data_IF_654009433573
#
_entry.id   IF_654009433573
#
_cell.length_a   1.000
_cell.length_b   1.000
_cell.length_c   1.000
_cell.angle_alpha   90.00
_cell.angle_beta   90.00
_cell.angle_gamma   90.00
#
_symmetry.space_group_name_H-M   'P 1'
#
loop_
_entity.id
_entity.type
_entity.pdbx_description
1 polymer ?
#
# COMPACT_ATOMS: atom_id res chain seq x y z
N UNK A 1 -8.42 13.37 1.58
CA UNK A 1 -8.76 13.97 1.01
C UNK A 1 -9.83 14.38 0.42
N UNK A 2 -10.34 12.84 0.03
CA UNK A 2 -12.05 13.11 -0.59
C UNK A 2 -13.15 13.33 0.47
N UNK A 3 -12.91 12.54 1.65
CA UNK A 3 -13.79 12.74 2.94
C UNK A 3 -13.63 14.27 2.90
N UNK A 4 -12.43 15.18 3.05
CA UNK A 4 -12.01 16.30 3.24
C UNK A 4 -13.62 16.99 2.17
N UNK A 5 -13.44 16.73 0.83
CA UNK A 5 -13.83 17.52 -0.25
C UNK A 5 -15.61 17.59 -0.31
N UNK A 6 -15.99 16.19 1.10
CA UNK A 6 -17.43 16.11 1.20
C UNK A 6 -17.96 16.89 1.53
N UNK A 7 -17.29 17.35 2.61
CA UNK A 7 -17.80 18.16 4.13
C UNK A 7 -17.16 19.66 4.33
N UNK A 8 -16.10 19.89 3.42
CA UNK A 8 -15.68 20.93 3.70
C UNK A 8 -16.63 22.19 3.71
N UNK A 9 -16.29 23.11 4.25
CA UNK A 9 -17.65 24.38 3.93
C UNK A 9 -16.69 25.63 3.28
N UNK A 10 -15.40 25.53 3.04
CA UNK A 10 -15.25 26.59 2.75
C UNK A 10 -13.75 25.80 1.03
N UNK A 11 -14.89 25.12 0.53
CA UNK A 11 -14.08 24.79 -0.61
C UNK A 11 -13.86 25.71 -1.93
N UNK A 12 -12.86 25.33 -2.36
CA UNK A 12 -11.75 26.30 -3.41
C UNK A 12 -12.24 25.39 -4.15
N UNK A 13 -12.96 25.61 -5.00
CA UNK A 13 -13.77 24.83 -6.28
C UNK A 13 -14.21 23.45 -5.70
N UNK A 14 -13.03 22.35 -6.17
CA UNK A 14 -13.36 20.68 -5.92
C UNK A 14 -12.72 20.43 -4.35
N UNK A 15 -11.30 21.41 -4.23
CA UNK A 15 -10.81 21.27 -3.29
C UNK A 15 -10.98 21.37 -1.86
N UNK A 16 -10.76 21.04 -0.76
CA UNK A 16 -10.68 21.40 0.43
C UNK A 16 -9.97 22.17 0.85
N UNK A 17 -10.46 23.27 2.03
CA UNK A 17 -9.65 24.18 2.18
C UNK A 17 -8.37 23.63 3.50
N UNK A 18 -8.85 22.63 3.64
CA UNK A 18 -7.94 21.99 4.57
C UNK A 18 -7.56 22.50 6.42
N UNK A 19 -8.33 24.26 6.36
CA UNK A 19 -8.08 24.56 7.73
C UNK A 19 -9.54 25.00 8.40
N UNK A 20 -10.57 24.33 7.72
CA UNK A 20 -11.88 24.68 8.64
C UNK A 20 -12.21 23.94 9.58
N UNK A 21 -13.06 23.70 10.61
CA UNK A 21 -13.24 22.77 11.63
C UNK A 21 -12.82 20.95 10.89
N UNK A 22 -14.07 20.98 10.23
CA UNK A 22 -14.30 19.40 9.36
C UNK A 22 -13.14 19.31 8.90
N UNK A 23 -12.20 19.70 8.05
CA UNK A 23 -11.05 19.45 7.65
C UNK A 23 -10.19 19.28 8.48
N UNK A 24 -10.21 19.47 9.83
CA UNK A 24 -9.24 19.08 10.55
C UNK A 24 -9.72 18.37 11.55
N UNK A 25 -10.86 18.11 12.08
CA UNK A 25 -11.66 16.83 12.24
C UNK A 25 -11.44 16.00 11.54
N UNK A 26 -11.65 15.75 10.52
CA UNK A 26 -11.44 14.46 8.99
C UNK A 26 -9.81 13.83 9.82
N UNK A 27 -8.95 15.19 9.79
CA UNK A 27 -7.29 14.40 9.35
C UNK A 27 -7.10 13.64 10.67
N UNK A 28 -7.92 14.51 12.15
CA UNK A 28 -7.50 13.86 13.14
C UNK A 28 -8.31 12.26 13.60
N UNK A 29 -9.04 12.20 12.62
CA UNK A 29 -10.41 10.85 12.51
C UNK A 29 -11.25 10.88 13.71
N UNK A 30 -11.57 12.06 13.90
CA UNK A 30 -12.88 12.92 14.81
C UNK A 30 -14.03 13.32 14.63
N UNK A 31 -14.07 13.31 12.80
CA UNK A 31 -15.49 13.49 12.43
C UNK A 31 -16.51 12.59 12.44
N UNK A 32 -17.91 12.51 13.20
CA UNK A 32 -18.65 11.69 13.38
C UNK A 32 -19.01 10.95 12.53
N UNK A 33 -19.41 11.65 11.23
CA UNK A 33 -19.45 11.31 9.63
C UNK A 33 -18.67 10.85 8.89
N UNK A 34 -17.34 10.68 9.52
CA UNK A 34 -16.38 9.79 8.66
C UNK A 34 -15.70 8.50 9.52
N UNK A 35 -16.34 7.68 8.83
CA UNK A 35 -15.75 6.14 9.45
C UNK A 35 -14.26 5.35 9.12
N UNK A 36 -12.92 5.73 9.63
CA UNK A 36 -12.15 4.90 9.34
C UNK A 36 -11.93 3.23 9.70
N UNK A 37 -11.89 2.48 8.85
CA UNK A 37 -11.81 1.17 9.15
C UNK A 37 -10.42 0.65 8.75
N UNK A 38 -9.32 -0.02 10.01
CA UNK A 38 -8.14 -0.31 9.48
C UNK A 38 -8.27 -1.41 9.77
N UNK A 39 -7.42 -2.51 9.41
CA UNK A 39 -7.41 -4.42 9.92
C UNK A 39 -6.55 -3.93 10.94
N UNK A 40 -7.01 -4.97 11.90
CA UNK A 40 -6.34 -5.75 13.24
C UNK A 40 -5.75 -7.31 13.12
N UNK A 41 -4.50 -6.92 13.31
CA UNK A 41 -3.88 -8.26 13.23
C UNK A 41 -3.91 -9.10 11.49
N UNK A 42 -3.81 -8.00 10.63
CA UNK A 42 -3.71 -8.44 9.40
C UNK A 42 -5.43 -9.17 9.39
N UNK A 43 -6.52 -8.60 9.45
CA UNK A 43 -7.39 -9.28 9.18
C UNK A 43 -8.48 -7.86 9.63
N UNK A 44 -9.65 -7.59 8.72
CA UNK A 44 -10.89 -7.00 9.24
C UNK A 44 -12.16 -7.74 9.39
N UNK A 45 -12.18 -7.88 10.56
CA UNK A 45 -13.46 -9.31 11.17
C UNK A 45 -14.90 -8.53 11.18
N UNK A 46 -15.61 -9.82 10.49
CA UNK A 46 -17.15 -9.75 10.24
C UNK A 46 -17.89 -8.43 11.54
N UNK A 47 -17.62 -9.11 12.40
CA UNK A 47 -18.29 -8.06 13.46
C UNK A 47 -18.09 -6.89 13.82
N UNK A 48 -16.48 -6.48 13.18
CA UNK A 48 -16.40 -4.87 12.76
C UNK A 48 -17.01 -4.34 11.93
N UNK A 49 -17.82 -4.92 10.59
CA UNK A 49 -18.39 -4.50 9.36
C UNK A 49 -19.81 -4.77 9.57
N UNK A 50 -19.99 -5.34 10.55
CA UNK A 50 -21.37 -5.62 10.83
C UNK A 50 -22.04 -4.41 11.98
N UNK A 51 -21.02 -3.80 12.78
CA UNK A 51 -21.43 -2.56 13.83
C UNK A 51 -21.79 -1.85 12.60
N UNK A 52 -20.77 -1.44 11.93
CA UNK A 52 -20.48 -0.39 10.60
C UNK A 52 -21.63 -0.20 9.96
N UNK A 53 -22.47 -1.77 9.81
CA UNK A 53 -23.74 -1.63 8.28
C UNK A 53 -25.04 -1.47 9.45
N UNK A 54 -24.64 -1.54 11.13
CA UNK A 54 -25.59 -0.78 12.39
C UNK A 54 -25.62 0.50 11.64
N UNK A 55 -24.76 1.23 11.38
CA UNK A 55 -24.51 3.14 10.91
C UNK A 55 -25.41 3.32 9.69
N UNK A 56 -25.30 2.41 9.24
CA UNK A 56 -25.81 3.21 7.63
C UNK A 56 -27.07 3.46 8.19
N UNK A 57 -27.82 2.14 8.35
CA UNK A 57 -29.48 3.09 8.41
C UNK A 57 -29.80 4.03 9.60
N UNK A 58 -28.72 5.00 9.79
CA UNK A 58 -29.10 6.17 10.82
C UNK A 58 -28.08 7.07 10.03
N UNK A 59 -29.32 8.04 10.08
CA UNK A 59 -28.81 9.47 9.42
C UNK A 59 -27.45 9.67 10.16
N UNK A 60 -26.51 10.49 8.99
CA UNK A 60 -25.13 11.41 10.24
C UNK A 60 -25.83 12.37 11.19
N UNK A 61 -25.02 12.66 11.74
CA UNK A 61 -24.78 13.42 12.90
C UNK A 61 -24.59 14.75 12.80
N UNK A 62 -23.38 15.29 11.72
CA UNK A 62 -23.25 16.62 11.94
C UNK A 62 -24.02 16.46 10.43
N UNK A 63 -24.33 15.62 9.42
CA UNK A 63 -24.65 16.19 7.86
C UNK A 63 -25.25 14.70 7.39
N UNK A 64 -26.53 15.04 6.60
CA UNK A 64 -27.26 14.20 5.85
C UNK A 64 -26.11 12.97 5.32
N UNK A 65 -25.31 12.92 4.76
CA UNK A 65 -24.11 12.05 4.51
C UNK A 65 -23.14 11.43 5.00
N UNK A 66 -23.03 10.52 5.15
CA UNK A 66 -21.56 9.32 5.59
C UNK A 66 -20.63 9.00 4.58
N UNK A 67 -19.51 8.97 5.31
CA UNK A 67 -18.26 7.92 4.26
C UNK A 67 -17.83 7.08 5.26
N UNK A 68 -17.80 6.13 4.64
CA UNK A 68 -16.55 4.70 5.40
C UNK A 68 -15.54 4.43 4.41
N UNK A 69 -14.23 4.62 4.79
CA UNK A 69 -13.22 4.59 4.62
C UNK A 69 -12.76 2.73 4.94
N UNK A 70 -12.65 1.75 3.98
CA UNK A 70 -11.73 0.79 4.44
C UNK A 70 -10.63 0.74 3.51
N UNK A 71 -9.63 0.59 4.65
CA UNK A 71 -8.12 0.82 4.57
C UNK A 71 -8.08 -0.96 4.91
N UNK A 72 -7.51 -1.44 3.32
CA UNK A 72 -6.90 -2.87 3.60
C UNK A 72 -7.94 -3.70 2.91
N UNK A 73 -8.46 -3.49 2.16
CA UNK A 73 -10.14 -3.73 1.89
C UNK A 73 -9.92 -5.65 1.52
N UNK A 74 -8.45 -5.59 1.13
CA UNK A 74 -8.34 -7.23 0.66
C UNK A 74 -8.26 -7.82 1.68
N UNK A 75 -8.03 -7.13 3.16
CA UNK A 75 -7.81 -7.92 4.52
C UNK A 75 -9.20 -8.18 5.14
N UNK A 76 -10.09 -8.33 4.26
CA UNK A 76 -11.44 -8.02 4.64
C UNK A 76 -12.05 -9.97 4.41
N UNK A 77 -12.33 -10.37 5.77
CA UNK A 77 -13.04 -12.04 5.73
C UNK A 77 -14.35 -11.70 4.51
N UNK A 78 -14.45 -12.92 3.77
CA UNK A 78 -15.45 -12.82 3.11
C UNK A 78 -16.66 -12.64 3.31
N UNK A 79 -17.20 -13.32 4.99
CA UNK A 79 -17.98 -13.04 5.12
C UNK A 79 -18.93 -11.25 6.02
N UNK A 80 -17.34 -10.61 6.17
CA UNK A 80 -17.81 -9.56 6.15
C UNK A 80 -17.80 -8.57 4.95
N UNK A 81 -17.48 -9.14 4.06
CA UNK A 81 -17.46 -8.68 2.23
C UNK A 81 -18.89 -8.94 2.12
N UNK A 82 -19.76 -9.81 2.13
CA UNK A 82 -20.65 -10.34 2.43
C UNK A 82 -22.23 -9.39 2.83
N UNK A 83 -21.64 -8.96 4.29
CA UNK A 83 -22.68 -8.08 4.35
C UNK A 83 -22.86 -6.96 4.29
N UNK A 84 -21.54 -6.45 3.30
CA UNK A 84 -21.99 -4.78 2.66
C UNK A 84 -22.56 -5.13 1.61
N UNK A 85 -22.35 -6.12 0.76
CA UNK A 85 -23.66 -6.24 -0.36
C UNK A 85 -25.06 -5.46 -0.10
N UNK A 86 -25.84 -6.23 0.57
CA UNK A 86 -27.06 -5.29 0.81
C UNK A 86 -27.02 -3.54 1.02
N UNK A 87 -25.86 -2.98 1.40
CA UNK A 87 -26.17 -1.36 1.54
C UNK A 87 -25.50 -0.71 0.40
N UNK A 88 -24.38 -1.60 -0.41
CA UNK A 88 -24.05 -1.51 -1.61
C UNK A 88 -25.21 -0.98 -2.41
N UNK A 89 -26.03 -2.47 -2.35
CA UNK A 89 -26.92 -2.11 -3.36
C UNK A 89 -28.50 -1.09 -3.05
N UNK A 90 -28.62 -1.23 -1.82
CA UNK A 90 -30.07 -0.57 -1.25
C UNK A 90 -29.44 0.65 -0.04
N UNK A 91 -28.61 1.40 -0.29
CA UNK A 91 -28.35 2.64 0.77
C UNK A 91 -29.62 3.46 1.39
N UNK A 92 -30.10 3.13 2.72
CA UNK A 92 -30.91 4.05 3.11
C UNK A 92 -30.72 5.71 3.43
N UNK A 93 -29.19 5.73 3.32
CA UNK A 93 -29.28 7.41 3.20
C UNK A 93 -27.78 7.29 2.54
N UNK A 94 -27.60 9.12 2.00
CA UNK A 94 -26.38 9.03 1.23
C UNK A 94 -25.23 8.89 2.06
N UNK A 95 -25.00 7.52 1.86
CA UNK A 95 -23.69 6.70 2.31
C UNK A 95 -22.52 6.66 0.63
N UNK A 96 -20.97 7.10 1.33
CA UNK A 96 -20.25 6.71 0.36
C UNK A 96 -19.15 5.61 0.69
N UNK A 97 -18.75 4.47 0.30
CA UNK A 97 -17.85 4.12 0.80
C UNK A 97 -16.92 3.62 0.44
N UNK A 98 -15.67 4.19 0.75
CA UNK A 98 -14.28 4.08 0.31
C UNK A 98 -13.68 2.36 0.41
N UNK A 99 -13.25 1.68 -0.85
CA UNK A 99 -12.43 0.38 -0.45
C UNK A 99 -10.89 0.73 -0.99
N UNK A 100 -10.44 0.70 -0.34
CA UNK A 100 -8.88 0.98 -0.56
C UNK A 100 -8.18 -0.02 -0.81
N UNK A 101 -7.11 -0.45 -1.65
CA UNK A 101 -6.70 -1.96 -1.96
C UNK A 101 -5.22 -1.33 -2.63
N UNK A 102 -4.20 -2.85 -2.51
CA UNK A 102 -3.14 -2.53 -3.24
C UNK A 102 -3.09 -3.64 -4.13
N UNK A 103 -4.19 -4.63 -4.39
CA UNK A 103 -4.69 -5.35 -5.03
C UNK A 103 -6.04 -5.92 -5.18
N UNK A 104 -6.55 -5.40 -6.51
CA UNK A 104 -7.98 -5.73 -6.71
C UNK A 104 -8.39 -6.80 -6.78
N UNK A 105 -7.86 -7.80 -6.88
CA UNK A 105 -7.89 -9.45 -7.27
C UNK A 105 -8.16 -9.93 -6.02
N UNK A 106 -8.04 -9.65 -5.61
CA UNK A 106 -8.18 -9.82 -3.97
C UNK A 106 -10.00 -9.37 -2.94
N UNK A 107 -10.38 -8.64 -3.83
CA UNK A 107 -11.43 -8.40 -3.33
C UNK A 107 -12.94 -8.67 -4.23
N UNK A 108 -13.63 -9.02 -3.28
CA UNK A 108 -14.57 -10.24 -3.54
C UNK A 108 -15.19 -9.65 -4.98
N UNK A 109 -15.47 -10.52 -6.19
CA UNK A 109 -15.97 -10.31 -7.39
C UNK A 109 -17.79 -9.64 -7.15
N UNK A 110 -18.10 -9.79 -6.36
CA UNK A 110 -19.48 -9.31 -6.46
C UNK A 110 -19.37 -7.91 -5.57
N UNK A 111 -18.80 -7.20 -4.96
CA UNK A 111 -18.19 -6.03 -4.31
C UNK A 111 -17.65 -5.36 -5.94
N UNK A 112 -16.50 -5.80 -6.41
CA UNK A 112 -16.37 -5.05 -7.66
C UNK A 112 -17.22 -4.67 -8.91
N UNK A 113 -18.03 -5.54 -8.78
CA UNK A 113 -19.09 -5.47 -9.96
C UNK A 113 -20.39 -4.45 -9.57
N UNK A 114 -20.37 -3.85 -8.10
CA UNK A 114 -21.06 -3.24 -7.67
C UNK A 114 -20.47 -1.62 -7.50
N UNK A 115 -19.11 -1.48 -7.67
CA UNK A 115 -18.15 -0.28 -7.25
C UNK A 115 -17.78 0.14 -8.49
N UNK A 116 -17.27 1.46 -8.32
CA UNK A 116 -16.53 2.08 -9.53
C UNK A 116 -15.24 2.20 -9.02
N UNK A 117 -14.47 1.14 -9.87
CA UNK A 117 -12.71 1.28 -10.08
C UNK A 117 -12.03 2.67 -10.31
N UNK A 118 -11.28 2.74 -9.40
CA UNK A 118 -10.46 3.95 -9.24
C UNK A 118 -8.42 3.62 -9.73
N UNK A 119 -8.52 3.19 -10.68
CA UNK A 119 -6.35 2.93 -10.20
C UNK A 119 -5.79 4.24 -10.07
N UNK A 120 -5.05 4.43 -9.14
CA UNK A 120 -3.82 5.38 -8.99
C UNK A 120 -2.53 5.10 -9.22
N UNK A 121 -1.70 5.19 -10.08
CA UNK A 121 -0.68 4.93 -10.57
C UNK A 121 0.25 5.55 -9.62
N UNK A 122 1.17 4.64 -8.97
CA UNK A 122 2.38 5.41 -7.98
C UNK A 122 3.35 6.30 -8.92
N UNK A 123 3.34 7.82 -8.66
CA UNK A 123 4.23 8.78 -8.87
C UNK A 123 5.78 8.53 -8.99
N UNK A 124 6.38 7.32 -9.21
CA UNK A 124 7.67 6.65 -9.03
C UNK A 124 8.65 8.02 -9.66
N UNK A 125 8.45 8.73 -10.59
CA UNK A 125 9.53 9.56 -11.36
C UNK A 125 9.39 10.87 -10.51
N UNK A 126 8.51 11.17 -9.88
CA UNK A 126 7.81 12.81 -8.70
C UNK A 126 8.98 12.41 -8.15
N UNK A 127 8.58 10.96 -6.87
CA UNK A 127 8.99 10.32 -5.74
C UNK A 127 10.34 10.31 -5.96
N UNK A 128 11.25 9.99 -7.09
CA UNK A 128 12.48 9.77 -7.50
C UNK A 128 13.72 11.18 -7.60
N UNK A 129 12.63 11.86 -8.39
CA UNK A 129 13.27 13.52 -8.12
C UNK A 129 13.11 14.46 -6.73
N UNK A 130 12.06 13.99 -6.06
CA UNK A 130 12.34 14.83 -4.42
C UNK A 130 13.18 14.10 -4.18
N UNK A 131 13.60 12.77 -3.82
CA UNK A 131 14.43 12.00 -3.53
C UNK A 131 16.02 12.43 -3.81
N UNK A 132 16.54 12.84 -5.06
CA UNK A 132 17.50 13.55 -5.28
C UNK A 132 17.82 14.92 -5.54
N UNK A 133 16.63 15.44 -5.45
CA UNK A 133 16.44 17.34 -4.77
C UNK A 133 17.51 17.68 -3.48
N UNK A 134 16.84 16.02 -2.70
CA UNK A 134 17.32 15.77 -1.27
C UNK A 134 19.00 15.36 -0.76
N UNK A 135 19.43 15.23 -2.09
CA UNK A 135 21.02 14.84 -2.26
C UNK A 135 20.86 13.73 -2.47
N UNK A 136 20.21 12.40 -2.50
CA UNK A 136 20.18 10.91 -2.94
C UNK A 136 20.95 11.01 -4.55
N UNK A 137 21.79 10.12 -4.35
CA UNK A 137 22.19 9.39 -5.92
C UNK A 137 21.00 8.89 -6.27
N UNK A 138 20.88 8.93 -8.23
CA UNK A 138 19.57 8.03 -8.67
C UNK A 138 19.16 7.44 -8.10
N UNK A 139 20.58 6.02 -8.29
CA UNK A 139 20.33 4.63 -7.88
C UNK A 139 19.34 4.82 -6.50
N UNK A 140 20.10 5.03 -5.18
CA UNK A 140 19.59 4.98 -4.30
C UNK A 140 17.70 5.77 -4.08
N UNK A 141 17.47 6.80 -4.96
CA UNK A 141 16.06 7.56 -5.14
C UNK A 141 15.50 6.38 -5.68
N UNK A 142 15.98 6.13 -6.72
CA UNK A 142 15.06 4.60 -7.43
C UNK A 142 14.58 3.51 -6.70
N UNK A 143 15.59 3.17 -6.19
CA UNK A 143 15.49 1.85 -4.87
C UNK A 143 14.35 1.89 -4.14
N UNK A 144 14.73 3.30 -3.63
CA UNK A 144 13.79 3.94 -2.22
C UNK A 144 12.37 3.95 -2.40
N UNK A 145 12.11 4.45 -4.22
CA UNK A 145 10.76 4.98 -4.89
C UNK A 145 9.89 3.93 -5.03
N UNK A 146 10.79 2.38 -5.32
CA UNK A 146 10.27 1.09 -5.37
C UNK A 146 9.45 0.69 -3.94
N UNK A 147 10.05 0.79 -2.73
CA UNK A 147 9.77 0.57 -1.74
C UNK A 147 8.72 1.56 -0.72
N UNK A 148 8.66 2.79 -1.42
CA UNK A 148 7.75 3.89 -0.73
C UNK A 148 6.90 4.32 -1.56
N UNK A 149 5.48 5.07 -0.74
CA UNK A 149 4.94 5.84 -1.38
C UNK A 149 4.79 7.16 -1.23
N UNK A 150 5.41 7.52 -0.56
CA UNK A 150 5.90 8.80 0.30
C UNK A 150 7.15 9.24 0.67
N UNK A 151 7.34 10.91 0.09
CA UNK A 151 8.27 10.98 1.03
C UNK A 151 8.63 10.59 2.29
N UNK A 152 7.89 10.95 2.97
CA UNK A 152 8.47 10.80 4.70
C UNK A 152 8.62 9.24 4.93
N UNK A 153 7.98 8.43 3.99
CA UNK A 153 8.35 6.88 4.01
C UNK A 153 9.41 6.56 3.50
N UNK A 154 9.88 7.51 2.43
CA UNK A 154 11.12 6.99 1.65
C UNK A 154 12.34 7.99 2.69
N UNK A 155 12.14 8.85 3.63
CA UNK A 155 13.16 9.84 4.60
C UNK A 155 13.44 8.78 5.65
N UNK A 156 12.30 8.28 6.03
CA UNK A 156 12.53 6.95 7.12
C UNK A 156 13.39 6.08 6.92
N UNK A 157 13.03 5.11 5.52
CA UNK A 157 13.62 4.38 5.14
C UNK A 157 14.89 3.97 5.09
N UNK A 158 15.60 5.24 3.67
CA UNK A 158 16.83 6.17 3.74
C UNK A 158 17.41 6.39 5.14
N UNK A 159 17.51 6.43 6.23
CA UNK A 159 17.80 6.36 7.28
C UNK A 159 18.35 5.17 7.95
N UNK A 160 17.63 4.08 7.46
CA UNK A 160 18.07 3.09 8.41
C UNK A 160 19.15 2.58 7.69
N UNK A 161 20.38 2.05 8.26
CA UNK A 161 21.65 1.33 7.66
C UNK A 161 21.44 -0.25 7.55
N UNK A 162 20.73 -0.52 8.13
CA UNK A 162 19.85 -2.32 7.97
C UNK A 162 19.84 -2.53 6.65
N UNK A 163 18.37 -1.59 6.18
CA UNK A 163 18.18 -1.69 4.50
C UNK A 163 19.35 -1.57 3.72
N UNK A 164 20.40 -0.66 3.81
CA UNK A 164 21.29 -0.32 2.97
C UNK A 164 22.16 -1.63 2.92
N UNK A 165 22.56 -2.07 3.87
CA UNK A 165 23.04 -3.61 4.12
C UNK A 165 22.02 -4.47 3.62
N UNK A 166 21.44 -4.71 3.54
CA UNK A 166 20.32 -5.37 2.88
C UNK A 166 20.73 -5.47 1.23
N UNK A 167 20.42 -4.16 0.39
CA UNK A 167 20.60 -3.72 -0.69
C UNK A 167 21.84 -4.13 -1.21
N UNK A 168 23.72 -3.64 -0.55
CA UNK A 168 24.40 -3.73 -1.15
C UNK A 168 25.24 -5.62 -0.80
N UNK A 169 24.35 -6.15 -0.48
CA UNK A 169 24.86 -7.34 0.24
C UNK A 169 23.33 -8.17 -1.46
N UNK A 170 22.50 -7.73 -1.61
CA UNK A 170 22.08 -8.22 -2.77
C UNK A 170 22.47 -7.91 -4.19
N UNK A 171 22.88 -6.63 -4.46
CA UNK A 171 23.34 -6.53 -5.25
C UNK A 171 24.91 -7.43 -5.54
N UNK A 172 25.72 -7.32 -4.40
CA UNK A 172 26.99 -8.39 -4.44
C UNK A 172 26.57 -9.72 -5.20
N UNK A 173 25.11 -10.05 -3.91
CA UNK A 173 24.84 -11.42 -4.75
C UNK A 173 24.54 -11.83 -6.45
N UNK A 174 23.96 -10.54 -6.52
CA UNK A 174 23.45 -10.80 -8.22
C UNK A 174 24.93 -10.43 -9.10
N UNK A 175 25.52 -9.50 -8.65
CA UNK A 175 27.01 -9.56 -9.63
C UNK A 175 27.48 -11.26 -9.48
N UNK A 176 27.53 -11.77 -8.45
CA UNK A 176 28.44 -12.94 -8.47
C UNK A 176 27.76 -13.92 -9.31
N UNK A 177 26.21 -14.17 -9.23
CA UNK A 177 25.53 -15.11 -9.43
C UNK A 177 25.97 -15.24 -11.11
N UNK A 178 25.88 -13.54 -11.77
CA UNK A 178 25.99 -13.34 -13.18
C UNK A 178 27.57 -13.83 -13.61
N UNK A 179 28.16 -13.12 -12.73
CA UNK A 179 29.88 -13.81 -12.82
C UNK A 179 29.78 -15.17 -13.26
N UNK A 180 28.89 -16.37 -12.63
CA UNK A 180 29.35 -17.54 -12.61
C UNK A 180 29.99 -18.02 -11.21
N UNK A 181 30.49 -17.14 -10.19
CA UNK A 181 31.19 -17.04 -9.30
C UNK A 181 30.41 -18.92 -8.26
N UNK A 182 31.68 -19.65 -8.19
CA UNK A 182 31.12 -20.83 -7.48
C UNK A 182 30.90 -19.99 -5.98
N UNK A 183 31.14 -19.39 -5.54
CA UNK A 183 31.25 -19.02 -3.74
C UNK A 183 29.69 -18.06 -4.12
N UNK A 184 29.11 -17.99 -4.81
CA UNK A 184 27.74 -17.10 -4.97
C UNK A 184 26.76 -17.94 -4.08
N UNK A 185 26.90 -18.62 -3.26
CA UNK A 185 26.17 -20.19 -2.42
C UNK A 185 26.63 -19.38 -0.54
N UNK A 186 27.90 -18.91 -0.43
CA UNK A 186 27.90 -18.17 0.36
C UNK A 186 27.48 -16.88 0.90
N UNK A 187 27.26 -16.15 -0.44
CA UNK A 187 26.65 -14.97 -0.46
C UNK A 187 24.53 -14.86 -0.25
N UNK A 188 24.07 -16.20 -0.68
CA UNK A 188 23.10 -15.96 0.05
C UNK A 188 22.54 -16.87 1.40
N UNK A 189 24.05 -17.45 2.36
CA UNK A 189 23.39 -17.83 3.50
C UNK A 189 24.46 -16.63 3.98
N UNK A 190 24.88 -15.60 3.46
CA UNK A 190 24.89 -14.53 4.27
C UNK A 190 23.73 -13.54 4.33
N UNK A 191 23.14 -13.32 3.46
CA UNK A 191 21.91 -12.54 3.09
C UNK A 191 20.54 -12.99 3.82
N UNK A 192 20.23 -14.60 3.98
CA UNK A 192 19.45 -15.70 4.67
C UNK A 192 19.90 -15.08 6.43
N UNK A 193 21.16 -15.52 6.40
CA UNK A 193 21.38 -14.40 8.01
C UNK A 193 21.63 -12.75 8.55
N UNK A 194 20.93 -12.39 7.84
CA UNK A 194 20.94 -10.86 7.85
C UNK A 194 19.26 -10.66 8.05
N UNK A 195 18.99 -11.62 7.16
CA UNK A 195 17.14 -11.17 6.84
C UNK A 195 16.86 -12.64 7.75
N UNK A 196 16.82 -12.22 9.54
CA UNK A 196 16.30 -13.22 10.02
C UNK A 196 15.25 -13.55 10.79
N UNK A 197 14.13 -12.54 9.84
CA UNK A 197 13.09 -12.42 10.07
C UNK A 197 11.92 -12.68 8.46
N UNK A 198 10.97 -13.08 8.74
CA UNK A 198 9.81 -12.74 7.53
C UNK A 198 9.92 -11.43 6.78
N UNK A 199 9.78 -10.53 7.77
CA UNK A 199 9.81 -8.99 7.07
C UNK A 199 11.34 -8.17 6.42
N UNK A 200 12.05 -8.67 6.83
CA UNK A 200 13.25 -8.79 6.22
C UNK A 200 13.57 -9.68 5.28
N UNK A 201 13.21 -10.71 5.23
CA UNK A 201 13.24 -12.27 3.95
C UNK A 201 12.78 -11.00 2.93
N UNK A 202 10.90 -10.65 2.79
CA UNK A 202 10.23 -9.85 2.14
C UNK A 202 11.03 -9.05 1.29
N UNK A 203 11.65 -8.03 2.27
CA UNK A 203 12.35 -6.90 1.50
C UNK A 203 13.81 -7.09 1.02
N UNK A 204 14.55 -8.33 1.18
CA UNK A 204 15.32 -9.11 0.39
C UNK A 204 14.92 -9.25 -0.82
N UNK A 205 13.59 -10.48 -0.97
CA UNK A 205 13.33 -10.51 -2.23
C UNK A 205 12.24 -9.42 -2.97
N UNK A 206 11.89 -8.42 -2.66
CA UNK A 206 11.83 -7.13 -3.18
C UNK A 206 12.60 -6.27 -3.89
N UNK A 207 13.85 -6.48 -3.13
CA UNK A 207 15.08 -6.12 -3.22
C UNK A 207 15.68 -6.25 -4.83
N UNK A 208 15.31 -8.06 -4.43
CA UNK A 208 16.50 -8.71 -5.76
C UNK A 208 15.15 -8.24 -7.23
N UNK A 209 13.74 -8.59 -6.97
CA UNK A 209 13.14 -8.41 -8.05
C UNK A 209 13.55 -6.79 -8.49
N UNK A 210 13.83 -5.57 -7.90
CA UNK A 210 13.76 -4.27 -8.14
C UNK A 210 15.24 -4.00 -8.83
N UNK A 211 16.31 -4.97 -8.43
CA UNK A 211 17.71 -4.91 -9.07
C UNK A 211 17.65 -5.50 -10.27
N UNK A 212 17.20 -6.53 -10.70
CA UNK A 212 17.15 -7.38 -11.22
C UNK A 212 15.62 -6.75 -12.65
N UNK A 213 14.83 -6.04 -12.35
CA UNK A 213 14.14 -5.33 -12.70
C UNK A 213 15.00 -3.90 -13.80
N UNK A 214 15.94 -3.59 -13.37
CA UNK A 214 16.91 -2.55 -14.08
C UNK A 214 17.52 -2.97 -15.28
N UNK A 215 17.76 -4.14 -14.99
CA UNK A 215 18.60 -4.83 -16.25
C UNK A 215 18.04 -6.13 -17.31
N UNK A 216 16.41 -6.17 -17.52
CA UNK A 216 15.89 -6.98 -18.13
C UNK A 216 16.53 -7.32 -19.81
N UNK A 217 17.23 -6.64 -19.87
CA UNK A 217 17.85 -7.04 -21.45
C UNK A 217 18.82 -8.06 -21.27
N UNK A 218 19.33 -8.79 -20.15
CA UNK A 218 20.19 -9.67 -20.12
C UNK A 218 19.44 -11.18 -19.84
N UNK A 219 19.31 -11.98 -20.79
CA UNK A 219 18.61 -13.19 -20.40
C UNK A 219 18.53 -14.00 -19.14
N UNK A 220 19.76 -13.93 -18.74
CA UNK A 220 20.04 -14.45 -17.35
C UNK A 220 19.78 -13.80 -16.16
N UNK A 221 19.13 -12.77 -15.91
CA UNK A 221 18.85 -11.70 -15.23
C UNK A 221 16.82 -12.31 -15.10
N UNK A 222 16.26 -11.94 -16.68
CA UNK A 222 15.03 -12.41 -17.12
C UNK A 222 14.70 -13.66 -16.13
N UNK A 223 15.89 -14.74 -16.37
CA UNK A 223 15.40 -16.35 -15.57
C UNK A 223 15.45 -16.08 -14.24
N UNK A 224 16.56 -15.35 -13.42
CA UNK A 224 16.81 -15.32 -11.99
C UNK A 224 15.49 -14.38 -11.59
N UNK A 225 15.06 -13.47 -12.34
CA UNK A 225 13.73 -12.71 -11.94
C UNK A 225 12.70 -13.57 -11.69
N UNK A 226 12.28 -14.88 -12.73
CA UNK A 226 11.48 -15.53 -12.84
C UNK A 226 11.46 -16.29 -11.84
N UNK A 227 12.53 -17.38 -11.21
CA UNK A 227 12.93 -17.80 -10.29
C UNK A 227 12.51 -17.18 -9.01
N UNK A 228 13.04 -16.16 -8.92
CA UNK A 228 12.27 -15.18 -7.45
C UNK A 228 10.90 -15.44 -7.88
N UNK A 229 10.17 -15.36 -8.76
CA UNK A 229 8.33 -14.30 -8.24
C UNK A 229 8.15 -16.21 -8.29
N UNK A 230 8.55 -17.17 -8.65
CA UNK A 230 7.92 -18.44 -9.04
C UNK A 230 8.14 -18.56 -7.17
N UNK A 231 9.42 -18.56 -6.52
CA UNK A 231 9.86 -18.97 -5.02
C UNK A 231 8.79 -18.11 -4.21
N UNK A 232 8.13 -17.08 -4.31
CA UNK A 232 7.53 -15.39 -4.24
C UNK A 232 6.22 -16.57 -3.46
N UNK A 233 5.42 -17.34 -4.66
CA UNK A 233 4.35 -17.51 -5.12
C UNK A 233 4.30 -19.02 -4.02
N UNK A 234 5.64 -19.60 -3.64
CA UNK A 234 5.47 -20.20 -2.45
C UNK A 234 5.82 -20.38 -1.14
N UNK A 235 5.67 -18.98 -0.87
CA UNK A 235 5.77 -18.24 0.44
C UNK A 235 4.77 -17.77 1.02
#
# INVERSE_FOLDING_TARGET
FLAKSLFCRDKVGVLPCEKCRNCKLIEQEEFPDVTLIKPVNQVIKTERIRELVGQFSQAGIESQQQVFIIEQADKMHPNAANSLLKVIEEPQSEVYIFFLTSDEEKILPTIRSRTQIFHFKKQEEKLILLLEQMGLVKKKATILAQFCQSRAEAEKLANQASFWTLVDESERMLTWLLDKKKESYLQVAKLASLADDKEKQDQVLRILEVLCGQDLLQARIRQILQDLLEARKMW
#
